data_IF_300364385328
#
_entry.id   IF_300364385328
#
_cell.length_a   1.000
_cell.length_b   1.000
_cell.length_c   1.000
_cell.angle_alpha   90.00
_cell.angle_beta   90.00
_cell.angle_gamma   90.00
#
_symmetry.space_group_name_H-M   'P 1'
#
loop_
_entity.id
_entity.type
_entity.pdbx_description
1 polymer ?
#
# COMPACT_ATOMS: atom_id res chain seq x y z
N UNK A 1 -3.50 20.52 -27.01
CA UNK A 1 -3.96 21.38 -26.71
C UNK A 1 -4.97 21.35 -25.35
N UNK A 2 -4.55 21.87 -24.42
CA UNK A 2 -5.86 21.25 -23.04
C UNK A 2 -5.82 22.66 -22.70
N UNK A 3 -6.76 23.02 -23.01
CA UNK A 3 -7.82 24.07 -22.78
C UNK A 3 -8.05 24.44 -21.40
N UNK A 4 -6.97 25.63 -20.48
CA UNK A 4 -7.19 24.99 -19.54
C UNK A 4 -8.40 25.90 -18.85
N UNK A 5 -9.64 25.28 -18.82
CA UNK A 5 -10.98 25.60 -17.91
C UNK A 5 -10.74 26.56 -16.90
N UNK A 6 -11.48 27.64 -16.99
CA UNK A 6 -10.87 28.79 -15.99
C UNK A 6 -12.16 28.21 -14.56
N UNK A 7 -11.62 28.40 -13.71
CA UNK A 7 -12.06 27.70 -12.37
C UNK A 7 -13.54 28.07 -12.26
N UNK A 8 -14.52 26.85 -12.00
CA UNK A 8 -16.02 26.87 -11.50
C UNK A 8 -15.79 27.82 -10.33
N UNK A 9 -16.17 28.81 -10.38
CA UNK A 9 -16.79 29.41 -9.08
C UNK A 9 -18.31 28.87 -8.29
N UNK A 10 -17.91 27.72 -7.45
CA UNK A 10 -19.59 27.31 -6.39
C UNK A 10 -19.06 27.93 -5.17
N UNK A 11 -19.91 28.66 -4.47
CA UNK A 11 -19.72 29.20 -3.38
C UNK A 11 -18.55 30.13 -3.18
N UNK A 12 -18.11 30.90 -3.60
CA UNK A 12 -16.75 32.15 -3.60
C UNK A 12 -15.79 31.77 -3.57
N UNK A 13 -15.45 30.21 -3.32
CA UNK A 13 -14.09 29.82 -3.21
C UNK A 13 -13.34 29.06 -4.35
N UNK A 14 -12.36 29.60 -5.06
CA UNK A 14 -11.20 29.57 -5.88
C UNK A 14 -11.08 27.60 -5.73
N UNK A 15 -11.56 27.02 -6.46
CA UNK A 15 -11.52 25.51 -6.24
C UNK A 15 -9.99 25.22 -7.25
N UNK A 16 -8.91 25.19 -6.39
CA UNK A 16 -7.76 24.87 -6.65
C UNK A 16 -7.29 23.20 -6.84
N UNK A 17 -6.97 23.07 -8.25
CA UNK A 17 -7.01 21.75 -8.99
C UNK A 17 -5.61 20.49 -8.18
N UNK A 18 -4.62 21.90 -8.39
CA UNK A 18 -3.24 21.50 -8.24
C UNK A 18 -2.97 20.61 -7.20
N UNK A 19 -3.60 20.65 -5.89
CA UNK A 19 -3.29 20.12 -4.48
C UNK A 19 -4.06 18.59 -4.85
N UNK A 20 -4.88 18.34 -5.67
CA UNK A 20 -5.86 17.20 -6.41
C UNK A 20 -4.87 16.26 -6.85
N UNK A 21 -3.60 16.63 -7.67
CA UNK A 21 -3.20 16.46 -8.50
C UNK A 21 -1.44 15.62 -7.32
N UNK A 22 -1.13 16.76 -6.58
CA UNK A 22 -0.17 16.15 -6.10
C UNK A 22 -0.88 15.40 -4.82
N UNK A 23 -2.00 15.22 -4.28
CA UNK A 23 -2.40 14.09 -3.65
C UNK A 23 -2.83 12.78 -4.26
N UNK A 24 -3.16 12.70 -4.94
CA UNK A 24 -3.37 11.56 -6.33
C UNK A 24 -1.99 10.84 -6.77
N UNK A 25 -1.05 11.46 -7.01
CA UNK A 25 0.37 11.11 -6.86
C UNK A 25 1.22 10.63 -5.67
N UNK A 26 0.88 10.95 -4.56
CA UNK A 26 1.36 10.68 -3.35
C UNK A 26 0.81 9.40 -3.54
N UNK A 27 -1.01 9.46 -3.32
CA UNK A 27 -1.40 7.63 -3.20
C UNK A 27 -1.05 7.23 -4.27
N UNK A 28 -0.21 7.57 -5.57
CA UNK A 28 -0.43 6.29 -6.59
C UNK A 28 1.07 5.54 -6.24
N UNK A 29 2.01 6.91 -5.45
CA UNK A 29 3.34 6.18 -4.98
C UNK A 29 3.52 5.67 -4.18
N UNK A 30 2.41 5.77 -3.25
CA UNK A 30 2.04 4.59 -2.31
C UNK A 30 1.30 3.34 -2.53
N UNK A 31 0.63 2.92 -3.85
CA UNK A 31 0.14 2.14 -4.24
C UNK A 31 1.25 1.45 -5.18
N UNK A 32 2.07 2.05 -5.67
CA UNK A 32 3.45 0.92 -6.46
C UNK A 32 4.33 0.62 -5.27
N UNK A 33 4.36 1.09 -4.02
CA UNK A 33 5.31 0.21 -3.42
C UNK A 33 4.40 -0.79 -2.11
N UNK A 34 3.25 -0.82 -2.35
CA UNK A 34 2.10 -2.14 -1.86
C UNK A 34 2.22 -2.92 -2.80
N UNK A 35 2.19 -2.74 -4.06
CA UNK A 35 2.65 -3.81 -5.23
C UNK A 35 3.75 -4.02 -5.22
N UNK A 36 4.85 -3.77 -5.08
CA UNK A 36 6.17 -4.14 -5.39
C UNK A 36 6.15 -4.82 -4.13
N UNK A 37 5.96 -4.50 -2.78
CA UNK A 37 5.75 -5.34 -1.35
C UNK A 37 4.96 -6.54 -1.42
N UNK A 38 4.04 -6.38 -2.41
CA UNK A 38 3.16 -7.62 -2.86
C UNK A 38 4.42 -8.91 -3.65
N UNK A 39 4.65 -8.29 -4.89
CA UNK A 39 5.10 -8.94 -6.09
C UNK A 39 6.95 -9.74 -5.61
N UNK A 40 7.65 -8.83 -4.99
CA UNK A 40 8.85 -9.47 -4.56
C UNK A 40 8.93 -10.77 -4.38
N UNK A 41 7.21 -11.55 -3.45
CA UNK A 41 7.55 -12.72 -3.68
C UNK A 41 7.76 -13.87 -4.57
N UNK A 42 7.44 -13.46 -5.74
CA UNK A 42 7.51 -14.27 -6.90
C UNK A 42 8.91 -15.27 -7.18
N UNK A 43 9.76 -14.18 -7.54
CA UNK A 43 10.99 -14.59 -7.97
C UNK A 43 11.41 -14.89 -6.93
N UNK A 44 11.76 -14.06 -6.08
CA UNK A 44 12.61 -14.35 -4.38
C UNK A 44 12.21 -15.99 -3.71
N UNK A 45 10.56 -16.30 -3.75
CA UNK A 45 10.34 -17.30 -2.98
C UNK A 45 10.90 -18.51 -3.83
N UNK A 46 11.14 -18.25 -4.95
CA UNK A 46 11.65 -19.44 -6.44
C UNK A 46 13.31 -19.66 -6.19
N UNK A 47 13.44 -18.56 -5.76
CA UNK A 47 15.06 -18.69 -5.61
C UNK A 47 15.36 -19.45 -3.73
N UNK A 48 14.88 -18.53 -2.72
CA UNK A 48 14.71 -19.27 -1.17
C UNK A 48 14.79 -20.63 -1.43
N UNK A 49 13.59 -21.43 -2.36
CA UNK A 49 12.94 -22.90 -1.87
C UNK A 49 14.40 -23.41 -3.14
N UNK A 50 14.95 -22.76 -3.81
CA UNK A 50 16.32 -24.06 -4.75
C UNK A 50 16.84 -24.56 -4.11
N UNK A 51 17.37 -25.58 -4.24
CA UNK A 51 18.50 -26.57 -3.96
C UNK A 51 19.63 -26.07 -3.99
N UNK A 52 20.09 -25.77 -5.66
CA UNK A 52 21.28 -25.11 -5.79
C UNK A 52 21.63 -23.85 -5.40
N UNK A 53 20.66 -23.02 -5.08
CA UNK A 53 21.00 -21.67 -4.61
C UNK A 53 21.97 -21.48 -3.52
N UNK A 54 22.94 -21.25 -3.71
CA UNK A 54 24.54 -20.77 -2.62
C UNK A 54 24.06 -19.43 -1.98
N UNK A 55 23.07 -19.70 -1.33
CA UNK A 55 22.33 -18.45 -0.70
C UNK A 55 22.33 -19.03 0.97
N UNK A 56 22.65 -18.07 2.28
CA UNK A 56 22.54 -18.32 3.48
C UNK A 56 21.24 -18.62 4.22
N UNK A 57 19.83 -18.06 3.44
CA UNK A 57 18.76 -18.64 3.82
C UNK A 57 17.82 -19.44 2.70
N UNK A 58 17.75 -20.80 3.35
CA UNK A 58 17.20 -21.54 2.18
C UNK A 58 15.59 -21.92 3.17
N UNK A 59 14.49 -22.42 2.11
CA UNK A 59 13.36 -21.98 3.18
C UNK A 59 12.85 -23.27 2.66
N UNK A 60 11.72 -24.11 3.56
CA UNK A 60 11.49 -25.35 3.09
C UNK A 60 9.81 -24.97 2.68
N UNK A 61 9.17 -25.63 1.93
CA UNK A 61 7.82 -25.66 0.86
C UNK A 61 7.17 -25.27 1.69
N UNK A 62 7.25 -25.54 3.66
CA UNK A 62 6.05 -25.67 3.90
C UNK A 62 6.32 -23.40 4.61
N UNK A 63 7.50 -23.37 4.71
CA UNK A 63 8.08 -22.02 5.20
C UNK A 63 7.33 -21.00 3.95
N UNK A 64 7.96 -21.42 2.97
CA UNK A 64 7.59 -20.39 1.53
C UNK A 64 5.96 -20.46 1.84
N UNK A 65 5.27 -21.26 2.14
CA UNK A 65 3.81 -21.34 2.08
C UNK A 65 3.20 -20.41 3.30
N UNK A 66 3.88 -20.33 4.39
CA UNK A 66 3.28 -19.24 5.24
C UNK A 66 3.87 -17.97 5.28
N UNK A 67 5.09 -17.73 4.45
CA UNK A 67 5.70 -16.60 3.53
C UNK A 67 4.36 -15.75 2.55
N UNK A 68 3.70 -16.56 2.04
CA UNK A 68 2.97 -16.81 1.30
C UNK A 68 1.66 -16.09 1.75
N UNK A 69 1.14 -16.74 2.36
CA UNK A 69 -0.19 -16.76 3.58
C UNK A 69 -0.65 -15.77 4.51
N UNK A 70 0.60 -15.39 5.12
CA UNK A 70 1.13 -14.41 6.14
C UNK A 70 0.34 -12.83 5.63
N UNK A 71 1.40 -12.58 4.33
CA UNK A 71 0.31 -11.24 3.90
C UNK A 71 -1.27 -11.18 3.86
N UNK A 72 -1.50 -12.42 3.13
CA UNK A 72 -3.41 -12.16 3.10
C UNK A 72 -3.92 -12.08 4.32
N UNK A 73 -3.71 -13.07 5.77
CA UNK A 73 -4.00 -12.36 6.81
C UNK A 73 -3.78 -11.62 7.28
N UNK A 74 -2.16 -10.61 7.43
CA UNK A 74 -2.24 -9.18 7.54
C UNK A 74 -2.98 -8.43 6.71
N UNK A 75 -3.40 -8.40 5.60
CA UNK A 75 -4.34 -7.62 4.86
C UNK A 75 -5.91 -7.98 5.20
N UNK A 76 -6.12 -8.97 6.26
CA UNK A 76 -7.72 -9.09 6.45
C UNK A 76 -7.70 -8.03 7.86
N UNK A 77 -6.39 -8.63 8.58
CA UNK A 77 -6.63 -7.34 10.07
C UNK A 77 -6.40 -6.07 9.50
N UNK A 78 -5.71 -6.09 8.78
CA UNK A 78 -5.51 -4.43 8.45
C UNK A 78 -6.28 -3.64 7.62
N UNK A 79 -7.27 -4.77 7.01
CA UNK A 79 -8.86 -4.15 6.75
C UNK A 79 -9.49 -3.71 7.24
N UNK A 80 -10.07 -4.51 9.10
CA UNK A 80 -10.36 -4.01 9.74
C UNK A 80 -10.03 -3.27 10.55
N UNK A 81 -8.78 -3.04 10.62
CA UNK A 81 -8.19 -2.15 11.11
C UNK A 81 -8.48 -0.61 10.82
N UNK A 82 -8.03 -0.58 9.20
CA UNK A 82 -8.46 0.16 8.35
C UNK A 82 -9.92 0.89 8.42
N UNK A 83 -10.67 -0.08 8.18
CA UNK A 83 -12.17 0.18 8.33
C UNK A 83 -12.40 1.08 9.77
N UNK A 84 -11.82 0.71 11.05
CA UNK A 84 -12.32 1.37 12.11
C UNK A 84 -11.47 2.53 12.21
N UNK A 85 -9.96 2.78 11.84
CA UNK A 85 -9.30 3.89 11.86
C UNK A 85 -10.26 4.77 10.81
N UNK A 86 -10.64 4.55 9.99
CA UNK A 86 -11.35 5.42 8.49
C UNK A 86 -12.56 6.41 9.17
N UNK A 87 -13.14 5.73 10.09
CA UNK A 87 -14.12 6.50 10.93
C UNK A 87 -14.13 7.23 12.27
N UNK A 88 -13.05 7.07 12.95
CA UNK A 88 -12.74 7.65 14.13
C UNK A 88 -11.59 8.88 13.66
N UNK A 89 -10.64 8.47 12.75
CA UNK A 89 -9.40 9.74 12.78
C UNK A 89 -9.25 10.04 11.35
N UNK A 90 -9.91 9.41 10.06
CA UNK A 90 -10.66 10.28 9.10
C UNK A 90 -9.52 9.58 8.01
N UNK A 91 -9.83 9.81 6.94
CA UNK A 91 -9.04 8.77 5.30
C UNK A 91 -8.09 9.50 5.47
N UNK A 92 -7.23 10.82 5.28
CA UNK A 92 -5.94 11.00 5.29
C UNK A 92 -5.14 10.11 5.97
N UNK A 93 -5.82 10.71 7.34
CA UNK A 93 -4.69 10.18 8.35
C UNK A 93 -4.29 8.51 8.28
N UNK A 94 -5.36 7.59 8.06
CA UNK A 94 -5.26 6.28 7.64
C UNK A 94 -4.07 6.10 6.64
N UNK A 95 -4.35 7.09 5.42
CA UNK A 95 -3.18 7.10 4.35
C UNK A 95 -1.85 6.58 4.98
N UNK A 96 -1.34 7.96 5.77
CA UNK A 96 -0.34 8.26 6.36
C UNK A 96 0.29 7.53 7.08
N UNK A 97 -0.99 6.66 7.85
CA UNK A 97 -0.49 5.74 9.14
C UNK A 97 -0.37 4.15 8.40
N UNK A 98 -0.81 3.91 6.72
CA UNK A 98 -0.81 2.51 5.75
C UNK A 98 0.77 2.85 5.61
N UNK A 99 1.43 4.08 5.63
CA UNK A 99 2.85 4.29 5.64
C UNK A 99 3.64 3.59 6.12
N UNK A 100 3.38 3.80 7.86
CA UNK A 100 4.33 2.84 8.65
C UNK A 100 4.19 1.51 8.65
N UNK A 101 3.37 0.62 8.18
CA UNK A 101 4.07 -0.98 8.32
C UNK A 101 4.18 -1.13 7.14
N UNK A 102 3.77 -0.29 5.61
CA UNK A 102 4.72 -0.77 4.33
C UNK A 102 6.05 -0.02 4.70
N UNK A 103 6.68 0.52 5.32
CA UNK A 103 8.38 0.87 5.40
C UNK A 103 8.60 0.33 5.58
N UNK A 104 7.92 -0.50 7.41
CA UNK A 104 8.72 -1.42 8.42
C UNK A 104 8.80 -2.69 7.53
N UNK A 105 8.07 -3.15 6.54
CA UNK A 105 7.79 -4.37 5.95
C UNK A 105 9.57 -4.58 4.98
N UNK A 106 9.34 -3.29 4.46
CA UNK A 106 11.02 -3.28 3.54
C UNK A 106 12.51 -2.95 4.62
N UNK A 107 12.45 -2.60 5.69
CA UNK A 107 13.30 -2.91 6.78
C UNK A 107 13.42 -4.37 7.20
N UNK A 108 12.47 -5.06 7.39
CA UNK A 108 12.46 -6.12 7.51
C UNK A 108 13.05 -7.34 6.64
N UNK A 109 12.96 -6.96 5.41
CA UNK A 109 13.29 -7.53 4.38
C UNK A 109 14.08 -6.63 4.20
N UNK A 110 14.85 -6.11 4.16
CA UNK A 110 16.53 -5.76 4.10
C UNK A 110 17.22 -6.23 5.43
N UNK A 111 16.94 -6.46 6.80
CA UNK A 111 17.42 -7.34 7.46
C UNK A 111 17.30 -8.45 7.78
N UNK A 112 16.47 -9.29 6.77
CA UNK A 112 16.09 -10.64 6.87
C UNK A 112 16.95 -11.28 7.12
N UNK A 113 17.52 -12.16 8.24
CA UNK A 113 18.52 -12.99 8.48
C UNK A 113 18.22 -14.47 8.90
N UNK A 114 16.32 -14.45 8.80
CA UNK A 114 16.30 -15.92 9.30
C UNK A 114 14.32 -15.69 8.49
N UNK A 115 13.93 -16.74 7.94
CA UNK A 115 12.88 -16.84 7.92
C UNK A 115 11.87 -16.16 8.72
N UNK A 116 11.66 -15.58 9.86
CA UNK A 116 10.81 -14.92 11.03
C UNK A 116 10.73 -13.64 10.39
N UNK A 117 11.71 -12.91 10.03
CA UNK A 117 11.99 -11.76 9.67
C UNK A 117 11.05 -11.24 8.10
N UNK A 118 10.80 -12.32 7.13
CA UNK A 118 10.01 -12.60 5.98
C UNK A 118 8.60 -12.44 6.67
N UNK A 119 8.48 -13.47 7.69
CA UNK A 119 6.93 -13.94 8.29
C UNK A 119 6.66 -12.62 8.72
N UNK A 120 7.64 -11.34 9.47
CA UNK A 120 6.73 -10.31 10.30
C UNK A 120 6.72 -9.11 9.22
N UNK A 121 7.63 -9.02 8.28
CA UNK A 121 7.67 -8.30 6.76
C UNK A 121 6.12 -8.74 5.77
N UNK A 122 5.93 -9.50 5.71
CA UNK A 122 4.65 -10.27 5.32
C UNK A 122 3.83 -9.82 6.10
N UNK A 123 3.50 -9.99 7.07
CA UNK A 123 2.91 -9.82 7.95
C UNK A 123 2.18 -8.00 8.01
N UNK A 124 3.30 -7.31 8.14
CA UNK A 124 3.61 -5.90 8.18
C UNK A 124 2.82 -5.05 6.98
N UNK A 125 3.83 -5.99 5.61
CA UNK A 125 2.99 -5.38 4.29
C UNK A 125 1.94 -5.66 3.92
N UNK A 126 1.26 -6.78 4.78
CA UNK A 126 -0.34 -6.98 4.87
C UNK A 126 -1.10 -5.93 5.27
N UNK A 127 -0.80 -5.50 6.49
CA UNK A 127 -1.51 -4.60 7.20
C UNK A 127 -2.02 -3.64 6.50
N UNK A 128 -0.51 -3.05 6.31
CA UNK A 128 -0.20 -1.87 5.33
C UNK A 128 -0.80 -1.48 4.26
N UNK A 129 -1.26 -2.46 3.10
CA UNK A 129 -1.82 -2.59 2.09
C UNK A 129 -3.47 -2.83 2.04
N UNK A 130 -3.93 -3.76 3.28
CA UNK A 130 -5.13 -3.54 3.74
C UNK A 130 -6.02 -2.81 4.32
N UNK A 131 -5.11 -1.41 4.76
CA UNK A 131 -5.42 0.14 5.38
C UNK A 131 -5.32 0.22 3.93
N UNK A 132 -4.59 0.65 3.01
CA UNK A 132 -4.28 1.56 1.91
C UNK A 132 -5.33 1.51 1.08
N UNK A 133 -5.85 0.26 0.21
CA UNK A 133 -6.73 0.20 -0.97
C UNK A 133 -8.02 0.76 -0.23
N UNK A 134 -9.16 0.50 0.64
CA UNK A 134 -9.81 1.12 0.93
C UNK A 134 -9.98 2.40 0.87
N UNK A 135 -9.26 2.58 1.68
CA UNK A 135 -8.59 4.03 2.45
C UNK A 135 -8.06 4.91 1.03
N UNK A 136 -7.52 4.94 -0.28
CA UNK A 136 -7.19 5.29 -1.54
C UNK A 136 -8.65 5.56 -2.02
N UNK A 137 -9.73 4.64 -2.26
CA UNK A 137 -10.99 4.52 -2.89
C UNK A 137 -11.55 5.40 -2.27
N UNK A 138 -11.61 5.70 -1.53
CA UNK A 138 -12.65 6.22 -0.52
C UNK A 138 -12.51 7.69 -0.42
N UNK A 139 -10.92 8.15 0.01
CA UNK A 139 -10.32 9.34 -0.24
C UNK A 139 -10.56 10.07 -1.74
N UNK A 140 -10.02 9.29 -2.44
CA UNK A 140 -9.86 9.74 -4.10
C UNK A 140 -11.53 10.11 -4.02
N UNK A 141 -12.34 9.14 -3.91
CA UNK A 141 -14.13 9.24 -4.61
C UNK A 141 -14.70 11.08 -3.68
N UNK A 142 -13.82 11.30 -2.66
CA UNK A 142 -13.92 12.62 -1.79
C UNK A 142 -13.15 14.05 -2.29
N UNK A 143 -12.07 14.09 -2.71
CA UNK A 143 -11.17 15.02 -3.18
C UNK A 143 -11.82 15.23 -4.62
N UNK A 144 -11.98 14.03 -5.56
CA UNK A 144 -12.37 14.22 -6.81
C UNK A 144 -13.72 15.49 -7.20
N UNK A 145 -13.02 16.42 -7.65
CA UNK A 145 -14.07 17.25 -8.17
C UNK A 145 -14.85 16.53 -9.18
N UNK A 146 -16.12 16.81 -9.44
CA UNK A 146 -17.48 16.30 -10.28
C UNK A 146 -16.40 16.21 -11.65
N UNK A 147 -15.93 17.52 -12.10
CA UNK A 147 -15.43 17.75 -13.30
C UNK A 147 -14.25 16.73 -14.26
N UNK A 148 -13.30 16.24 -13.10
CA UNK A 148 -12.39 15.56 -13.06
C UNK A 148 -12.26 14.14 -12.23
N UNK A 149 -13.40 13.51 -12.01
CA UNK A 149 -13.47 12.41 -11.17
C UNK A 149 -13.21 11.46 -11.78
N UNK A 150 -12.66 11.28 -13.33
CA UNK A 150 -12.53 10.25 -14.75
C UNK A 150 -10.96 9.87 -15.04
N UNK A 151 -10.57 11.03 -14.36
CA UNK A 151 -9.45 11.38 -14.91
C UNK A 151 -8.06 11.36 -13.71
N UNK A 152 -8.50 11.29 -12.38
CA UNK A 152 -8.05 11.15 -11.36
C UNK A 152 -7.93 9.60 -10.60
#
# INVERSE_FOLDING_TARGET
MFCAKNPEMIDGRKITIWPQWLAALAISLEAIVSGLATGWASPYLAQLTSAEADIPLKLTDTEASWVASLLNLGRLIGALLGALCQEYVGRKRVLLLSGLPLASSWVFNICATSVTWLYLSRFCSGIGSGMLWPAMSLYLGEVADPAIRGSL
#
